data_IF_554655599799
#
_entry.id   IF_554655599799
#
_cell.length_a   1.000
_cell.length_b   1.000
_cell.length_c   1.000
_cell.angle_alpha   90.00
_cell.angle_beta   90.00
_cell.angle_gamma   90.00
#
_symmetry.space_group_name_H-M   'P 1'
#
loop_
_entity.id
_entity.type
_entity.pdbx_description
1 polymer ?
#
# COMPACT_ATOMS: atom_id res chain seq x y z
N UNK A 1 -27.92 -15.46 13.74
CA UNK A 1 -28.13 -14.24 12.43
C UNK A 1 -26.70 -13.48 13.04
N UNK A 2 -25.94 -13.78 11.74
CA UNK A 2 -24.48 -12.87 12.00
C UNK A 2 -25.32 -10.99 11.16
N UNK A 3 -24.93 -10.33 12.10
CA UNK A 3 -25.40 -8.80 11.87
C UNK A 3 -24.41 -8.58 10.27
N UNK A 4 -25.29 -8.69 9.19
CA UNK A 4 -24.79 -7.43 7.99
C UNK A 4 -24.48 -6.49 8.33
N UNK A 5 -23.01 -6.31 8.63
CA UNK A 5 -22.99 -4.57 8.93
C UNK A 5 -22.70 -3.92 7.74
N UNK A 6 -23.35 -2.53 7.53
CA UNK A 6 -23.21 -2.12 6.49
C UNK A 6 -21.95 -1.46 5.96
N UNK A 7 -20.62 -2.41 7.11
CA UNK A 7 -19.12 -1.61 6.54
C UNK A 7 -18.56 -2.71 5.57
N UNK A 8 -18.26 -2.01 4.58
CA UNK A 8 -17.97 -2.66 3.05
C UNK A 8 -16.79 -3.33 3.27
N UNK A 9 -15.33 -2.89 4.42
CA UNK A 9 -14.67 -3.87 4.68
C UNK A 9 -14.12 -5.21 5.36
N UNK A 10 -16.12 -5.24 5.95
CA UNK A 10 -15.63 -6.58 6.43
C UNK A 10 -16.57 -7.55 5.14
N UNK A 11 -16.84 -7.44 4.26
CA UNK A 11 -17.78 -8.03 2.94
C UNK A 11 -16.73 -8.39 1.62
N UNK A 12 -15.38 -8.56 2.33
CA UNK A 12 -13.63 -8.35 1.40
C UNK A 12 -13.44 -9.67 0.99
N UNK A 13 -13.63 -10.23 -0.04
CA UNK A 13 -13.40 -11.67 -0.36
C UNK A 13 -11.77 -12.08 -0.33
N UNK A 14 -10.93 -10.90 -0.55
CA UNK A 14 -9.69 -10.72 0.21
C UNK A 14 -9.06 -9.55 0.20
N UNK A 15 -8.25 -9.48 1.12
CA UNK A 15 -7.38 -7.87 1.63
C UNK A 15 -6.01 -8.80 1.41
N UNK A 16 -4.81 -7.53 0.63
CA UNK A 16 -3.59 -7.72 0.92
C UNK A 16 -3.48 -6.35 1.55
N UNK A 17 -3.21 -7.43 2.67
CA UNK A 17 -1.84 -6.68 3.49
C UNK A 17 -0.51 -6.37 3.64
N UNK A 18 0.03 -5.20 3.36
CA UNK A 18 1.93 -4.64 3.50
C UNK A 18 2.01 -4.13 4.72
N UNK A 19 3.27 -4.53 5.45
CA UNK A 19 3.92 -4.15 6.85
C UNK A 19 4.95 -3.22 6.44
N UNK A 20 5.37 -2.47 6.51
CA UNK A 20 6.02 -1.45 7.05
C UNK A 20 6.55 -1.22 8.28
N UNK A 21 7.81 -1.64 8.54
CA UNK A 21 8.26 -1.27 10.09
C UNK A 21 9.81 -0.95 9.90
N UNK A 22 10.36 -0.19 10.92
CA UNK A 22 11.61 -0.16 11.14
C UNK A 22 12.15 -1.03 11.74
N UNK A 23 13.50 -1.70 11.96
CA UNK A 23 14.16 -2.83 12.71
C UNK A 23 14.51 -2.38 13.82
N UNK A 24 13.98 -2.92 14.69
CA UNK A 24 13.50 -2.42 16.54
C UNK A 24 12.73 -2.91 17.07
N UNK A 25 12.37 -3.62 17.89
CA UNK A 25 11.19 -4.12 18.76
C UNK A 25 10.27 -2.93 18.98
N UNK A 26 10.32 -1.90 19.30
CA UNK A 26 9.40 -0.60 20.08
C UNK A 26 8.66 0.27 18.90
N UNK A 27 8.91 0.02 17.25
CA UNK A 27 8.81 1.01 16.12
C UNK A 27 7.09 0.35 15.95
N UNK A 28 6.06 1.12 15.74
CA UNK A 28 4.77 0.76 15.62
C UNK A 28 4.81 0.60 13.99
N UNK A 29 4.39 -0.47 13.60
CA UNK A 29 4.12 -1.32 11.86
C UNK A 29 3.18 0.07 11.44
N UNK A 30 3.33 0.30 10.61
CA UNK A 30 2.72 1.24 9.23
C UNK A 30 2.41 0.29 7.88
N UNK A 31 1.82 0.46 7.36
CA UNK A 31 1.26 -0.25 5.79
C UNK A 31 0.21 0.22 5.34
N UNK A 32 -0.47 -0.80 4.93
CA UNK A 32 -1.64 -0.75 4.15
C UNK A 32 -2.69 -2.23 3.82
N UNK A 33 -3.78 -2.68 3.88
CA UNK A 33 -4.48 -2.84 3.66
C UNK A 33 -6.04 -3.07 2.43
N UNK A 34 -5.16 -3.39 1.36
CA UNK A 34 -5.94 -3.36 0.21
C UNK A 34 -7.37 -3.93 0.37
N UNK A 35 -8.55 -3.48 -0.35
CA UNK A 35 -9.67 -4.03 -0.40
C UNK A 35 -10.21 -3.73 -1.99
N UNK A 36 -11.19 -4.68 -2.34
CA UNK A 36 -11.81 -4.98 -3.40
C UNK A 36 -13.28 -4.61 -2.86
N UNK A 37 -14.09 -3.68 -3.51
CA UNK A 37 -14.89 -3.08 -2.22
C UNK A 37 -16.09 -3.55 -3.15
N UNK A 38 -17.54 -3.76 -3.20
CA UNK A 38 -18.54 -3.64 -3.58
C UNK A 38 -19.46 -2.49 -3.76
N UNK A 39 -18.88 -1.69 -2.64
CA UNK A 39 -19.17 -0.21 -2.74
C UNK A 39 -18.41 0.46 -1.66
N UNK A 40 -18.15 1.82 -1.75
CA UNK A 40 -17.05 3.03 -1.01
C UNK A 40 -17.18 2.63 -0.18
N UNK A 41 -16.05 2.23 1.08
CA UNK A 41 -16.04 2.47 2.31
C UNK A 41 -15.93 3.90 2.83
N UNK A 42 -15.61 3.81 4.40
CA UNK A 42 -15.45 4.87 4.78
C UNK A 42 -13.73 5.23 4.21
N UNK A 43 -12.98 6.54 3.96
CA UNK A 43 -12.19 7.14 3.22
C UNK A 43 -11.32 7.58 4.31
N UNK A 44 -9.71 7.50 4.67
CA UNK A 44 -8.76 7.36 5.40
C UNK A 44 -8.59 6.82 6.30
N UNK A 45 -9.69 5.63 6.85
CA UNK A 45 -9.64 4.64 8.38
C UNK A 45 -8.18 3.94 7.77
N UNK A 46 -7.86 3.61 9.49
CA UNK A 46 -6.97 2.52 9.88
C UNK A 46 -7.39 1.28 10.62
N UNK A 47 -6.91 0.11 10.09
CA UNK A 47 -6.78 -0.75 11.00
C UNK A 47 -5.93 -1.46 11.48
N UNK A 48 -5.56 -1.25 12.70
CA UNK A 48 -4.77 -2.45 13.53
C UNK A 48 -3.18 -1.63 13.13
N UNK A 49 -3.30 0.05 12.90
CA UNK A 49 -1.75 0.38 12.34
C UNK A 49 -1.57 0.49 11.11
N UNK A 50 -2.70 -0.36 10.15
CA UNK A 50 -2.42 -0.47 8.44
C UNK A 50 -3.97 0.90 7.73
N UNK A 51 -3.27 1.46 6.99
CA UNK A 51 -4.45 2.33 6.54
C UNK A 51 -4.98 1.47 5.49
N UNK A 52 -5.96 1.75 5.16
CA UNK A 52 -7.35 0.82 4.19
C UNK A 52 -7.23 1.47 2.98
N UNK A 53 -6.54 0.71 2.12
CA UNK A 53 -6.81 1.42 0.71
C UNK A 53 -7.73 1.18 0.00
N UNK A 54 -8.70 1.73 -0.57
CA UNK A 54 -9.85 1.38 -1.38
C UNK A 54 -8.94 1.06 -2.88
N UNK A 55 -9.47 0.12 -3.52
CA UNK A 55 -8.96 -0.17 -4.71
C UNK A 55 -9.73 0.01 -6.31
N UNK A 56 -10.97 -0.42 -5.12
CA UNK A 56 -12.26 -0.63 -6.53
C UNK A 56 -13.81 -0.41 -5.09
N UNK A 57 -14.61 -0.15 -5.46
CA UNK A 57 -15.93 -0.04 -4.72
C UNK A 57 -17.20 -0.54 -6.07
N UNK A 58 -17.20 -1.21 -6.51
CA UNK A 58 -17.81 -1.19 -8.20
C UNK A 58 -18.31 -3.08 -7.45
N UNK A 59 -19.79 -3.23 -8.68
CA UNK A 59 -19.53 -4.67 -7.63
C UNK A 59 -18.92 -5.71 -9.27
N UNK A 60 -18.77 -7.06 -9.19
CA UNK A 60 -17.68 -7.73 -9.64
C UNK A 60 -18.24 -7.49 -11.03
N UNK A 61 -17.27 -7.21 -11.89
CA UNK A 61 -17.55 -7.22 -13.19
C UNK A 61 -16.84 -8.19 -14.04
N UNK A 62 -17.30 -8.44 -15.40
CA UNK A 62 -16.70 -9.24 -16.82
C UNK A 62 -16.60 -7.87 -18.01
N UNK A 63 -15.59 -7.90 -18.54
CA UNK A 63 -14.28 -8.82 -18.25
C UNK A 63 -13.65 -8.43 -16.94
N UNK A 64 -12.87 -9.32 -16.98
CA UNK A 64 -11.35 -9.12 -15.98
C UNK A 64 -10.51 -8.81 -15.95
N UNK A 65 -10.37 -7.21 -14.85
CA UNK A 65 -9.90 -6.44 -14.90
C UNK A 65 -8.45 -6.58 -13.97
N UNK A 66 -7.17 -6.25 -14.79
CA UNK A 66 -5.86 -6.30 -14.04
C UNK A 66 -5.22 -4.98 -13.58
N UNK A 67 -5.24 -4.87 -12.02
CA UNK A 67 -4.21 -3.97 -11.67
C UNK A 67 -2.96 -4.14 -10.93
N UNK A 68 -2.28 -3.24 -11.17
CA UNK A 68 -0.86 -2.83 -10.17
C UNK A 68 -0.85 -1.88 -9.45
N UNK A 69 0.18 -2.03 -8.33
CA UNK A 69 0.66 -0.80 -7.43
C UNK A 69 2.02 -1.08 -6.93
N UNK A 70 1.96 0.50 -7.08
CA UNK A 70 3.40 0.80 -6.83
C UNK A 70 3.38 0.90 -5.43
N UNK A 71 4.34 -0.11 -4.63
CA UNK A 71 3.79 -0.07 -2.87
C UNK A 71 4.94 1.07 -2.57
N UNK A 72 5.77 1.50 -3.47
CA UNK A 72 6.91 2.03 -2.45
C UNK A 72 6.04 3.89 -3.18
N UNK A 73 5.62 4.18 -4.62
CA UNK A 73 5.48 5.42 -4.91
C UNK A 73 4.10 5.39 -3.47
N UNK A 74 3.49 4.63 -3.92
CA UNK A 74 2.22 4.30 -2.31
C UNK A 74 2.59 4.75 -0.99
N UNK A 75 3.81 4.36 -0.23
CA UNK A 75 4.36 4.37 0.49
C UNK A 75 4.89 6.17 0.78
N UNK A 76 5.67 6.33 0.19
CA UNK A 76 5.92 7.85 -0.15
C UNK A 76 5.28 9.20 -0.20
N UNK A 77 4.01 8.68 -0.94
CA UNK A 77 2.34 9.59 -1.02
C UNK A 77 1.92 9.68 0.59
N UNK A 78 1.63 8.54 1.53
CA UNK A 78 1.21 8.57 2.45
C UNK A 78 1.64 9.00 3.58
N UNK A 79 3.32 8.50 3.79
CA UNK A 79 4.02 8.93 4.83
C UNK A 79 5.33 8.89 4.56
N UNK A 80 5.70 9.96 3.91
CA UNK A 80 6.80 10.33 3.78
C UNK A 80 7.93 9.41 3.06
N UNK A 81 9.23 10.22 3.52
CA UNK A 81 10.55 9.69 3.09
C UNK A 81 10.77 8.00 3.68
N UNK A 82 11.16 7.49 3.01
CA UNK A 82 11.14 5.67 4.00
C UNK A 82 12.26 5.48 4.70
N UNK A 83 13.07 6.26 4.98
CA UNK A 83 14.19 6.26 6.20
C UNK A 83 13.90 5.31 7.03
N UNK A 84 15.19 3.99 6.74
CA UNK A 84 15.05 3.25 7.78
C UNK A 84 13.86 2.19 7.75
N UNK A 85 13.30 2.40 7.01
CA UNK A 85 11.95 1.14 7.07
C UNK A 85 12.38 0.06 6.07
N UNK A 86 11.45 -0.88 6.32
CA UNK A 86 11.42 -1.81 5.26
C UNK A 86 9.95 -2.68 5.10
N UNK A 87 9.70 -3.28 3.89
CA UNK A 87 8.49 -4.06 4.02
C UNK A 87 9.14 -5.50 4.99
N UNK A 88 8.24 -6.05 5.50
CA UNK A 88 8.35 -7.02 6.54
C UNK A 88 7.98 -8.10 5.98
N UNK A 89 6.34 -7.76 5.57
CA UNK A 89 5.30 -8.85 5.13
C UNK A 89 4.56 -8.02 4.18
N UNK A 90 4.22 -8.84 3.26
CA UNK A 90 3.57 -8.91 2.01
C UNK A 90 2.51 -10.50 2.31
N UNK A 91 1.32 -10.44 2.50
CA UNK A 91 0.14 -11.30 2.59
C UNK A 91 -1.09 -11.24 2.17
N UNK A 92 -1.58 -12.12 1.35
CA UNK A 92 -3.03 -12.06 1.27
C UNK A 92 -3.87 -13.27 1.80
N UNK A 93 -4.86 -12.57 2.61
CA UNK A 93 -5.81 -13.40 3.60
C UNK A 93 -7.39 -13.17 3.19
N UNK A 94 -8.03 -14.22 3.03
CA UNK A 94 -9.64 -14.37 2.81
C UNK A 94 -10.41 -13.96 4.01
N UNK A 95 -9.61 -13.45 5.07
CA UNK A 95 -10.33 -13.71 6.24
C UNK A 95 -10.09 -12.29 6.40
N UNK A 96 -11.09 -11.65 5.75
CA UNK A 96 -11.25 -10.30 6.64
C UNK A 96 -11.74 -10.25 8.07
N UNK A 97 -10.63 -10.13 8.65
CA UNK A 97 -10.83 -9.93 10.21
C UNK A 97 -11.85 -10.17 10.94
N UNK A 98 -12.38 -11.38 11.26
CA UNK A 98 -13.68 -11.12 12.29
C UNK A 98 -14.66 -11.76 11.83
N UNK A 99 -14.89 -11.38 10.42
CA UNK A 99 -16.27 -11.67 9.48
C UNK A 99 -16.80 -12.48 9.26
N UNK A 100 -16.50 -13.60 8.89
CA UNK A 100 -17.09 -14.85 8.79
C UNK A 100 -17.58 -14.65 7.41
N UNK A 101 -17.06 -14.13 6.48
CA UNK A 101 -16.72 -13.78 4.86
C UNK A 101 -16.86 -15.59 4.72
N UNK A 102 -17.83 -15.45 3.35
CA UNK A 102 -18.50 -16.47 3.04
C UNK A 102 -17.47 -16.62 1.14
N UNK A 103 -16.90 -15.96 1.23
CA UNK A 103 -15.80 -15.04 0.05
C UNK A 103 -15.25 -15.89 -0.12
N UNK A 104 -14.73 -16.80 -1.25
CA UNK A 104 -13.75 -17.44 -1.41
C UNK A 104 -12.63 -16.45 -2.40
N UNK A 105 -11.24 -16.60 -2.76
CA UNK A 105 -10.51 -15.98 -3.70
C UNK A 105 -9.30 -16.76 -4.19
N UNK A 106 -9.35 -16.64 -5.05
CA UNK A 106 -7.91 -17.21 -5.79
C UNK A 106 -6.83 -16.32 -5.89
N UNK A 107 -6.10 -17.06 -4.70
CA UNK A 107 -4.76 -16.68 -4.60
C UNK A 107 -3.23 -16.29 -5.70
N UNK A 108 -3.86 -17.43 -6.73
CA UNK A 108 -2.93 -17.61 -8.27
C UNK A 108 -2.69 -16.09 -8.82
N UNK A 109 -4.42 -15.27 -8.54
CA UNK A 109 -4.24 -14.02 -9.10
C UNK A 109 -3.68 -12.53 -8.37
N UNK A 110 -2.63 -13.10 -7.68
CA UNK A 110 -1.79 -11.89 -6.32
C UNK A 110 -0.36 -12.03 -6.90
N UNK A 111 0.28 -11.25 -7.59
CA UNK A 111 1.31 -11.82 -8.26
C UNK A 111 2.58 -10.52 -7.50
N UNK A 112 3.59 -11.22 -6.52
CA UNK A 112 4.55 -9.56 -6.56
C UNK A 112 5.72 -10.13 -7.21
N UNK A 113 5.74 -9.04 -8.27
CA UNK A 113 6.73 -8.61 -8.67
C UNK A 113 7.75 -7.50 -8.69
N UNK A 114 9.10 -8.22 -8.79
CA UNK A 114 10.11 -7.08 -8.65
C UNK A 114 10.34 -6.61 -9.95
N UNK A 115 9.47 -4.75 -9.94
CA UNK A 115 9.83 -4.00 -11.15
C UNK A 115 11.77 -4.11 -11.19
N UNK A 116 12.46 -4.70 -12.09
CA UNK A 116 13.34 -4.53 -12.84
C UNK A 116 13.11 -3.05 -13.61
N UNK A 117 13.36 -1.66 -12.60
CA UNK A 117 14.15 -0.55 -13.23
C UNK A 117 14.28 -1.00 -14.67
N UNK A 118 13.78 -0.40 -15.58
CA UNK A 118 14.33 -0.40 -17.22
C UNK A 118 15.51 0.70 -17.25
N UNK A 119 16.58 0.26 -18.00
CA UNK A 119 17.50 1.62 -17.69
C UNK A 119 17.08 2.79 -18.01
N UNK A 120 15.81 3.01 -18.89
CA UNK A 120 15.67 4.63 -18.96
C UNK A 120 14.91 4.72 -17.56
N UNK A 121 14.50 4.30 -16.51
CA UNK A 121 14.18 5.32 -15.53
C UNK A 121 15.24 5.54 -14.48
N UNK A 122 16.11 4.75 -14.56
CA UNK A 122 17.74 5.18 -14.02
C UNK A 122 18.22 6.30 -14.46
N UNK A 123 17.95 6.67 -15.75
CA UNK A 123 18.57 8.03 -16.27
C UNK A 123 17.82 9.04 -15.74
N UNK A 124 16.92 9.39 -15.21
CA UNK A 124 15.52 10.30 -14.92
C UNK A 124 16.23 10.32 -13.17
N UNK A 125 16.81 9.43 -12.54
CA UNK A 125 16.72 10.05 -11.08
C UNK A 125 17.96 10.75 -10.54
N UNK A 126 19.52 10.48 -11.73
CA UNK A 126 20.30 11.29 -10.93
C UNK A 126 19.83 12.91 -11.79
N UNK A 127 19.47 14.12 -10.18
CA UNK A 127 19.57 15.22 -10.61
C UNK A 127 20.46 15.38 -10.33
N UNK A 128 21.27 16.63 -10.81
CA UNK A 128 22.33 16.99 -10.89
C UNK A 128 23.02 17.37 -9.53
N UNK A 129 24.53 17.10 -9.17
CA UNK A 129 25.14 17.74 -7.56
C UNK A 129 24.51 18.94 -7.62
N UNK A 130 24.23 19.80 -6.82
CA UNK A 130 24.30 21.36 -6.35
C UNK A 130 25.28 21.73 -6.20
N UNK A 131 25.56 22.70 -7.35
CA UNK A 131 27.13 23.64 -7.53
C UNK A 131 27.33 24.37 -5.56
N UNK A 132 28.18 23.86 -5.02
CA UNK A 132 28.64 24.89 -4.07
C UNK A 132 29.14 25.99 -5.17
N UNK A 133 28.29 27.68 -4.63
CA UNK A 133 28.38 28.76 -4.52
C UNK A 133 29.16 29.55 -3.11
N UNK A 134 30.64 29.26 -3.09
CA UNK A 134 31.01 30.15 -2.23
C UNK A 134 31.81 30.68 -2.90
N UNK A 135 30.98 32.14 -2.33
CA UNK A 135 31.53 33.74 -2.33
C UNK A 135 31.61 34.38 -1.08
N UNK A 136 32.89 34.73 -0.66
CA UNK A 136 33.60 35.53 0.09
C UNK A 136 32.77 36.97 -0.31
N UNK A 137 31.91 37.94 0.49
CA UNK A 137 32.32 38.81 -0.25
C UNK A 137 32.58 39.54 1.49
N UNK A 138 34.01 39.43 1.60
CA UNK A 138 34.38 40.85 1.95
C UNK A 138 33.89 41.66 2.93
N UNK A 139 34.45 41.79 4.13
CA UNK A 139 34.50 42.85 5.25
C UNK A 139 35.51 44.46 4.91
N UNK A 140 34.83 45.01 4.39
CA UNK A 140 35.40 46.36 4.51
C UNK A 140 35.07 47.60 5.13
#
# INVERSE_FOLDING_TARGET
>A
HPKITNDPWRDVAASVYVVIRRPGIFSGGRGYKFGWLAKHGPVGTTQRGLRQIERRAEPAITPWRKEAVDLCVLYRAHYGGVEGEHIRYIGVVSDADDTRSVVEADYDDFVLANRRMSSSERRSATLPPRAHGEDESNAQ
#
